data_IF_802251835043
#
_entry.id   IF_802251835043
#
_cell.length_a   1.000
_cell.length_b   1.000
_cell.length_c   1.000
_cell.angle_alpha   90.00
_cell.angle_beta   90.00
_cell.angle_gamma   90.00
#
_symmetry.space_group_name_H-M   'P 1'
#
loop_
_entity.id
_entity.type
_entity.pdbx_description
1 polymer ?
#
# COMPACT_ATOMS: atom_id res chain seq x y z
N UNK A 1 -6.70 7.51 10.85
CA UNK A 1 -5.07 7.43 10.40
C UNK A 1 -4.74 7.93 9.33
N UNK A 2 -4.21 9.04 8.77
CA UNK A 2 -4.11 9.18 7.04
C UNK A 2 -2.65 8.39 7.14
N UNK A 3 -2.91 7.46 5.91
CA UNK A 3 -1.83 6.67 5.01
C UNK A 3 -1.06 7.57 4.79
N UNK A 4 0.66 7.61 4.82
CA UNK A 4 1.84 8.47 4.56
C UNK A 4 1.57 8.69 3.10
N UNK A 5 1.71 10.18 2.40
CA UNK A 5 1.60 10.07 1.08
C UNK A 5 3.02 9.67 0.62
N UNK A 6 2.67 9.27 -1.00
CA UNK A 6 3.81 8.56 -1.14
C UNK A 6 5.11 9.60 -2.02
N UNK A 7 4.60 10.95 -1.22
CA UNK A 7 5.87 12.05 -1.34
C UNK A 7 6.37 12.64 -0.31
N UNK A 8 5.81 11.93 0.79
CA UNK A 8 6.40 11.33 2.67
C UNK A 8 7.31 10.63 2.12
N UNK A 9 6.98 9.67 1.53
CA UNK A 9 8.00 8.21 1.24
C UNK A 9 9.16 8.87 0.07
N UNK A 10 8.69 9.62 -1.12
CA UNK A 10 9.85 10.02 -1.67
C UNK A 10 11.01 11.40 -1.16
N UNK A 11 10.46 11.84 -0.23
CA UNK A 11 11.13 13.03 0.71
C UNK A 11 11.98 12.19 1.55
N UNK A 12 11.74 11.35 2.35
CA UNK A 12 12.06 10.77 3.46
C UNK A 12 12.81 9.71 2.79
N UNK A 13 12.60 8.91 1.78
CA UNK A 13 13.73 7.49 0.92
C UNK A 13 14.74 8.11 -0.02
N UNK A 14 14.48 9.72 -0.34
CA UNK A 14 15.01 9.65 -1.93
C UNK A 14 16.60 9.56 -1.74
N UNK A 15 17.38 10.05 -0.60
CA UNK A 15 18.79 9.23 -0.83
C UNK A 15 19.00 8.34 0.20
N UNK A 16 18.22 7.68 0.33
CA UNK A 16 18.42 6.24 1.47
C UNK A 16 19.15 5.10 1.15
N UNK A 17 19.52 5.23 -0.28
CA UNK A 17 20.49 4.26 -0.76
C UNK A 17 21.87 5.38 -1.36
N UNK A 18 23.15 5.31 -1.13
CA UNK A 18 24.37 5.83 -1.02
C UNK A 18 24.53 5.67 -2.93
N UNK A 19 24.81 6.11 -3.82
CA UNK A 19 25.12 6.26 -4.82
C UNK A 19 24.07 5.89 -6.02
N UNK A 20 22.81 5.70 -5.43
CA UNK A 20 21.60 5.27 -6.42
C UNK A 20 20.67 6.80 -6.58
N UNK A 21 19.79 6.61 -7.14
CA UNK A 21 19.24 7.31 -7.36
C UNK A 21 17.39 6.83 -7.43
N UNK A 22 16.67 7.41 -6.57
CA UNK A 22 15.30 7.01 -7.16
C UNK A 22 14.82 7.45 -8.49
N UNK A 23 14.11 6.41 -9.29
CA UNK A 23 13.96 6.15 -10.30
C UNK A 23 12.71 5.92 -10.90
N UNK A 24 11.52 5.36 -9.91
CA UNK A 24 10.34 5.34 -10.07
C UNK A 24 9.40 4.58 -8.61
N UNK A 25 8.44 4.59 -8.84
CA UNK A 25 7.51 3.98 -8.23
C UNK A 25 6.27 3.78 -8.10
N UNK A 26 5.42 3.04 -7.66
CA UNK A 26 4.33 2.34 -7.89
C UNK A 26 3.55 1.86 -6.37
N UNK A 27 2.30 1.81 -6.55
CA UNK A 27 1.60 0.55 -5.55
C UNK A 27 1.74 -0.57 -6.35
N UNK A 28 1.60 -1.78 -5.39
CA UNK A 28 1.92 -3.04 -5.87
C UNK A 28 0.72 -3.98 -4.50
N UNK A 29 0.33 -4.70 -5.25
CA UNK A 29 -1.01 -5.40 -4.83
C UNK A 29 0.00 -7.09 -4.78
N UNK A 30 0.49 -7.28 -3.23
CA UNK A 30 1.63 -8.57 -3.01
C UNK A 30 -0.11 -9.43 -2.67
N UNK A 31 0.25 -10.96 -3.44
CA UNK A 31 -0.96 -12.14 -3.10
C UNK A 31 -0.33 -12.32 -1.91
N UNK A 32 -1.41 -12.56 -1.19
CA UNK A 32 -1.96 -13.66 0.08
C UNK A 32 -3.07 -14.53 0.17
N UNK A 33 -2.69 -15.83 0.57
CA UNK A 33 -3.27 -17.03 0.24
C UNK A 33 -3.92 -16.88 1.86
N UNK A 34 -5.49 -16.70 1.97
CA UNK A 34 -6.21 -16.63 3.52
C UNK A 34 -6.38 -18.76 2.95
N UNK A 35 -6.45 -19.28 4.06
CA UNK A 35 -6.58 -21.00 4.75
C UNK A 35 -6.97 -20.62 6.02
N UNK A 36 -8.23 -22.01 6.55
CA UNK A 36 -8.60 -22.07 7.92
C UNK A 36 -7.85 -23.18 8.08
N UNK A 37 -6.80 -22.86 9.59
CA UNK A 37 -6.40 -23.75 10.28
C UNK A 37 -7.16 -24.47 11.50
N UNK A 38 -7.56 -25.38 12.03
CA UNK A 38 -7.78 -25.66 13.22
C UNK A 38 -6.48 -26.42 14.16
N UNK A 39 -6.70 -25.56 15.54
CA UNK A 39 -5.66 -26.19 15.99
C UNK A 39 -6.10 -26.54 17.22
N UNK A 40 -5.02 -27.81 17.63
CA UNK A 40 -5.44 -28.35 18.73
C UNK A 40 -4.67 -27.32 20.11
N UNK A 41 -4.45 -27.10 21.38
CA UNK A 41 -3.84 -26.90 22.02
C UNK A 41 -4.00 -26.91 23.40
N UNK A 42 -2.67 -26.82 24.74
CA UNK A 42 -3.49 -26.94 25.70
C UNK A 42 -3.56 -25.49 26.08
N UNK A 43 -4.91 -24.92 26.66
CA UNK A 43 -5.05 -23.98 27.33
C UNK A 43 -5.19 -23.88 29.22
N UNK A 44 -4.51 -23.18 30.04
CA UNK A 44 -4.74 -22.96 31.37
C UNK A 44 -5.71 -21.96 31.63
N UNK A 45 -6.61 -22.55 32.72
CA UNK A 45 -8.10 -21.98 32.74
C UNK A 45 -7.93 -21.55 34.24
N UNK A 46 -9.05 -20.98 35.08
CA UNK A 46 -9.35 -21.18 36.37
C UNK A 46 -9.86 -22.68 36.89
N UNK A 47 -10.02 -22.88 37.84
CA UNK A 47 -11.03 -24.30 38.07
C UNK A 47 -12.42 -23.77 38.16
N UNK A 48 -13.19 -24.44 37.67
CA UNK A 48 -14.55 -24.27 37.53
C UNK A 48 -15.03 -24.49 39.36
N UNK A 49 -16.11 -23.02 39.70
CA UNK A 49 -16.54 -23.60 41.09
C UNK A 49 -16.62 -25.11 41.80
N UNK A 50 -16.99 -25.35 40.72
CA UNK A 50 -17.40 -27.03 41.47
C UNK A 50 -16.15 -27.82 41.60
N UNK A 51 -15.01 -27.90 41.04
CA UNK A 51 -14.18 -28.45 40.37
C UNK A 51 -13.26 -28.05 41.98
N UNK A 52 -13.35 -26.57 42.34
CA UNK A 52 -12.70 -25.70 43.21
C UNK A 52 -12.98 -25.93 44.88
N UNK A 53 -14.84 -26.55 44.72
CA UNK A 53 -15.16 -27.00 45.68
C UNK A 53 -14.46 -28.33 46.26
N UNK A 54 -14.85 -29.17 45.40
CA UNK A 54 -14.36 -30.73 45.21
C UNK A 54 -12.64 -30.98 45.91
N UNK A 55 -11.84 -29.66 44.86
CA UNK A 55 -10.49 -29.73 45.59
C UNK A 55 -10.25 -29.27 47.33
N UNK A 56 -11.26 -28.24 47.84
CA UNK A 56 -11.31 -28.19 49.22
C UNK A 56 -11.59 -28.52 50.01
N UNK A 57 -12.53 -29.45 49.55
CA UNK A 57 -13.20 -30.96 50.10
C UNK A 57 -11.96 -31.81 50.27
N UNK A 58 -11.35 -32.59 49.43
CA UNK A 58 -9.93 -33.20 49.44
C UNK A 58 -9.11 -32.86 50.51
N UNK A 59 -8.94 -31.22 50.30
CA UNK A 59 -7.78 -30.84 50.89
C UNK A 59 -7.69 -31.03 52.63
N UNK A 60 -9.08 -31.02 53.18
CA UNK A 60 -9.51 -31.49 53.93
C UNK A 60 -9.76 -32.68 54.92
N UNK A 61 -9.77 -33.65 53.59
CA UNK A 61 -9.69 -35.49 54.29
C UNK A 61 -10.83 -36.20 53.66
N UNK A 62 -12.07 -35.08 52.80
CA UNK A 62 -13.21 -35.86 52.77
C UNK A 62 -12.57 -36.40 51.45
N UNK A 63 -12.79 -37.65 51.40
CA UNK A 63 -12.20 -38.40 50.12
C UNK A 63 -13.42 -38.94 49.32
N UNK A 64 -14.73 -39.39 50.10
CA UNK A 64 -16.04 -40.19 49.96
C UNK A 64 -16.68 -39.06 48.62
N UNK A 65 -16.98 -39.93 47.66
CA UNK A 65 -17.82 -39.44 46.35
C UNK A 65 -19.27 -38.67 46.43
N UNK A 66 -19.59 -40.13 47.71
CA UNK A 66 -21.14 -39.53 48.11
C UNK A 66 -20.90 -38.84 49.90
N UNK A 67 -19.92 -38.61 50.27
CA UNK A 67 -19.75 -37.07 51.43
C UNK A 67 -19.66 -36.14 50.45
N UNK A 68 -18.83 -35.84 48.82
CA UNK A 68 -19.08 -35.23 48.49
C UNK A 68 -19.69 -34.20 47.47
N UNK A 69 -20.51 -35.25 46.94
CA UNK A 69 -21.79 -35.31 46.20
C UNK A 69 -22.57 -35.00 47.59
N UNK A 70 -22.87 -34.75 48.59
CA UNK A 70 -23.77 -34.71 49.71
C UNK A 70 -23.06 -33.20 49.92
N UNK A 71 -21.99 -32.46 50.43
CA UNK A 71 -21.39 -31.44 50.64
C UNK A 71 -22.17 -30.08 49.59
N UNK A 72 -21.64 -30.61 48.40
CA UNK A 72 -21.82 -29.60 47.22
C UNK A 72 -23.34 -30.31 46.67
N UNK A 73 -24.23 -30.47 47.13
CA UNK A 73 -25.39 -30.49 46.95
C UNK A 73 -25.49 -30.64 45.18
N UNK A 74 -24.79 -31.46 44.69
CA UNK A 74 -24.67 -31.89 43.06
C UNK A 74 -25.45 -33.84 43.27
N UNK A 75 -26.12 -33.69 41.99
CA UNK A 75 -26.31 -35.32 41.40
C UNK A 75 -25.90 -36.05 41.56
N UNK A 76 -25.65 -37.28 42.01
CA UNK A 76 -24.84 -38.18 42.03
C UNK A 76 -24.33 -38.97 40.35
N UNK A 77 -25.30 -38.41 39.44
CA UNK A 77 -24.35 -38.62 38.04
C UNK A 77 -24.19 -37.40 37.41
N UNK A 78 -23.89 -36.06 37.88
CA UNK A 78 -23.35 -35.44 37.74
C UNK A 78 -21.87 -34.68 38.20
N UNK A 79 -21.99 -35.27 39.60
CA UNK A 79 -20.61 -35.42 40.18
C UNK A 79 -19.49 -36.38 38.95
N UNK A 80 -20.22 -37.59 39.41
CA UNK A 80 -19.74 -38.87 38.31
C UNK A 80 -19.02 -38.16 37.06
N UNK A 81 -19.74 -37.39 36.43
CA UNK A 81 -19.49 -36.66 35.13
C UNK A 81 -17.76 -35.94 35.70
N UNK A 82 -17.79 -34.64 36.32
CA UNK A 82 -17.21 -34.32 37.11
C UNK A 82 -15.36 -35.14 37.07
N UNK A 83 -15.70 -35.77 38.49
CA UNK A 83 -14.69 -36.73 38.65
C UNK A 83 -14.44 -37.45 37.39
N UNK A 84 -14.55 -38.01 36.68
CA UNK A 84 -14.76 -38.54 35.50
C UNK A 84 -13.50 -38.00 34.59
N UNK A 85 -13.70 -36.41 34.15
CA UNK A 85 -12.77 -35.39 34.02
C UNK A 85 -11.62 -35.37 34.65
N UNK A 86 -11.93 -35.11 35.99
CA UNK A 86 -10.63 -34.57 36.64
C UNK A 86 -9.51 -35.90 36.84
N UNK A 87 -10.04 -37.12 36.97
CA UNK A 87 -9.29 -38.47 36.51
C UNK A 87 -8.78 -38.80 35.22
N UNK A 88 -9.76 -38.02 34.04
CA UNK A 88 -8.95 -38.29 32.96
C UNK A 88 -7.62 -37.14 32.49
N UNK A 89 -7.61 -36.05 33.57
CA UNK A 89 -6.58 -34.84 33.84
C UNK A 89 -6.09 -35.28 34.35
N UNK A 90 -5.80 -36.58 34.96
CA UNK A 90 -4.71 -36.95 35.99
C UNK A 90 -4.57 -35.99 37.63
N UNK A 91 -5.83 -35.49 37.34
CA UNK A 91 -5.79 -34.75 39.03
C UNK A 91 -6.05 -35.18 40.32
N UNK A 92 -7.19 -36.14 40.11
CA UNK A 92 -7.44 -37.24 40.87
C UNK A 92 -7.38 -38.76 40.80
N UNK A 93 -6.90 -39.69 41.33
CA UNK A 93 -7.11 -40.79 41.16
C UNK A 93 -8.00 -41.71 42.02
N UNK A 94 -8.96 -42.78 41.40
CA UNK A 94 -9.90 -43.15 42.39
C UNK A 94 -9.00 -44.33 43.11
N UNK A 95 -9.65 -44.91 44.53
CA UNK A 95 -9.10 -45.78 45.30
C UNK A 95 -9.21 -47.27 44.69
N UNK A 96 -8.33 -47.85 44.39
CA UNK A 96 -8.36 -49.23 43.48
C UNK A 96 -9.07 -50.73 44.82
N UNK A 97 -9.23 -49.63 45.78
CA UNK A 97 -9.78 -50.76 46.77
C UNK A 97 -11.02 -50.38 47.39
N UNK A 98 -11.45 -48.95 46.96
CA UNK A 98 -12.69 -48.61 47.52
C UNK A 98 -12.92 -47.60 46.45
N UNK A 99 -13.57 -47.86 45.07
CA UNK A 99 -14.21 -47.13 44.38
C UNK A 99 -15.28 -46.14 44.81
N UNK A 100 -15.39 -45.83 46.35
CA UNK A 100 -16.14 -45.00 46.92
C UNK A 100 -15.14 -43.41 46.90
N UNK A 101 -13.71 -43.58 46.86
CA UNK A 101 -13.11 -42.95 47.79
C UNK A 101 -11.87 -42.10 46.09
N UNK A 102 -11.30 -40.58 46.17
CA UNK A 102 -10.88 -40.28 45.82
C UNK A 102 -9.81 -39.63 46.37
N UNK A 103 -8.17 -39.44 45.29
CA UNK A 103 -7.39 -38.77 46.27
C UNK A 103 -6.60 -37.92 44.64
N UNK A 104 -5.78 -36.76 45.57
CA UNK A 104 -5.25 -36.15 44.88
C UNK A 104 -3.73 -36.85 44.34
N UNK A 105 -3.76 -36.15 43.38
CA UNK A 105 -2.01 -37.07 42.55
C UNK A 105 -1.50 -35.62 42.67
N UNK A 106 -0.19 -35.96 42.78
CA UNK A 106 1.19 -34.66 42.90
C UNK A 106 0.60 -33.35 42.39
N UNK A 107 0.12 -33.65 40.80
CA UNK A 107 0.01 -32.74 39.60
C UNK A 107 -1.30 -31.89 39.90
N UNK A 108 -2.27 -32.67 40.41
CA UNK A 108 -4.25 -32.27 40.68
C UNK A 108 -3.31 -31.56 41.97
N UNK A 109 -2.84 -31.62 43.37
CA UNK A 109 -2.63 -30.67 44.61
C UNK A 109 -2.00 -29.51 43.81
N UNK A 110 -0.71 -29.99 43.59
CA UNK A 110 -0.11 -28.04 42.68
C UNK A 110 -1.23 -27.64 41.85
N UNK A 111 -2.02 -28.18 40.56
CA UNK A 111 -3.21 -27.86 40.13
C UNK A 111 -4.22 -26.58 40.92
N UNK A 112 -4.68 -27.47 42.00
CA UNK A 112 -6.04 -26.97 42.85
C UNK A 112 -4.94 -25.98 44.03
N UNK A 113 -4.17 -26.24 44.42
CA UNK A 113 -3.51 -24.82 45.01
C UNK A 113 -3.49 -23.62 44.46
N UNK A 114 -3.16 -23.41 43.21
CA UNK A 114 -2.92 -22.69 42.04
C UNK A 114 -3.93 -21.41 41.48
N UNK A 115 -5.46 -22.66 41.77
CA UNK A 115 -6.19 -22.46 41.39
C UNK A 115 -6.68 -22.61 39.68
N UNK A 116 -5.66 -23.36 39.26
CA UNK A 116 -5.85 -23.90 37.77
C UNK A 116 -6.02 -25.16 37.15
N UNK A 117 -6.49 -24.87 35.95
CA UNK A 117 -6.26 -26.34 35.34
C UNK A 117 -6.36 -26.34 33.91
N UNK A 118 -5.75 -27.08 33.27
CA UNK A 118 -5.04 -27.54 32.12
C UNK A 118 -6.17 -28.48 31.12
N UNK A 119 -6.85 -27.44 30.31
CA UNK A 119 -8.08 -27.97 29.37
C UNK A 119 -7.30 -28.13 27.92
N UNK A 120 -7.62 -29.23 26.91
CA UNK A 120 -7.39 -29.28 25.57
C UNK A 120 -8.13 -28.66 25.07
N UNK A 121 -8.55 -27.47 24.17
CA UNK A 121 -8.74 -26.62 23.01
C UNK A 121 -8.93 -26.72 21.39
N UNK A 122 -9.49 -26.65 20.86
CA UNK A 122 -10.08 -26.79 19.43
C UNK A 122 -10.27 -25.78 19.05
N UNK A 123 -9.80 -24.74 18.15
CA UNK A 123 -10.52 -23.74 17.65
C UNK A 123 -9.72 -23.59 16.44
N UNK A 124 -10.67 -22.69 15.56
CA UNK A 124 -10.38 -22.87 14.06
C UNK A 124 -10.00 -21.10 13.70
N UNK A 125 -8.77 -20.77 12.74
CA UNK A 125 -8.16 -19.85 12.71
C UNK A 125 -7.75 -19.56 11.38
N UNK A 126 -8.30 -18.11 10.76
CA UNK A 126 -7.78 -17.81 9.35
C UNK A 126 -5.95 -17.80 9.17
N UNK A 127 -5.32 -18.24 8.84
CA UNK A 127 -4.07 -17.56 8.50
C UNK A 127 -3.77 -17.40 7.09
N UNK A 128 -2.89 -16.47 7.05
CA UNK A 128 -2.45 -15.83 5.74
C UNK A 128 -0.92 -16.33 5.59
N UNK A 129 -1.03 -16.78 4.70
CA UNK A 129 0.37 -16.46 3.47
C UNK A 129 0.87 -15.69 2.44
N UNK A 130 2.32 -15.05 2.73
CA UNK A 130 2.11 -14.04 1.42
C UNK A 130 2.82 -15.77 0.52
N UNK A 131 2.22 -14.81 -0.65
CA UNK A 131 2.08 -15.59 -1.97
C UNK A 131 4.09 -15.08 -3.14
N UNK A 132 4.33 -14.00 -2.47
CA UNK A 132 5.74 -14.06 -3.00
C UNK A 132 7.38 -14.31 -2.38
N UNK A 133 7.26 -15.15 -1.19
CA UNK A 133 8.36 -15.75 -0.19
C UNK A 133 8.09 -16.75 -0.38
N UNK A 134 9.38 -17.60 -0.28
CA UNK A 134 9.35 -19.21 0.32
C UNK A 134 9.28 -19.36 1.77
N UNK A 135 8.92 -18.20 2.45
CA UNK A 135 8.50 -18.55 4.04
C UNK A 135 7.40 -17.71 4.39
N UNK A 136 6.65 -18.36 3.86
CA UNK A 136 5.31 -18.52 4.27
C UNK A 136 4.93 -17.65 5.63
N UNK A 137 4.78 -16.63 5.95
CA UNK A 137 4.69 -15.27 6.41
C UNK A 137 3.60 -15.59 7.46
N UNK A 138 3.25 -16.50 7.94
CA UNK A 138 1.75 -16.72 9.17
C UNK A 138 1.19 -15.21 9.56
N UNK A 139 0.19 -14.37 8.99
CA UNK A 139 -0.10 -13.62 10.20
C UNK A 139 -1.52 -14.43 10.58
N UNK A 140 -1.49 -14.06 11.36
CA UNK A 140 -3.29 -14.38 12.56
C UNK A 140 -4.05 -12.87 12.37
N UNK A 141 -4.89 -12.76 11.71
CA UNK A 141 -5.55 -11.38 11.43
C UNK A 141 -6.93 -12.07 11.75
N UNK A 142 -7.59 -11.64 12.53
CA UNK A 142 -9.15 -11.46 12.84
C UNK A 142 -9.78 -10.31 13.19
N UNK A 143 -8.61 -9.12 12.86
CA UNK A 143 -9.34 -7.72 12.51
C UNK A 143 -8.43 -7.05 11.46
N UNK A 144 -7.37 -7.40 10.70
CA UNK A 144 -7.22 -7.22 9.41
C UNK A 144 -7.74 -7.29 8.20
N UNK A 145 -9.27 -7.53 8.30
CA UNK A 145 -10.35 -8.10 6.92
C UNK A 145 -10.15 -6.69 6.16
N UNK A 146 -9.88 -5.26 6.69
CA UNK A 146 -10.44 -4.07 5.91
C UNK A 146 -8.66 -3.88 4.94
N UNK A 147 -7.63 -4.99 5.31
CA UNK A 147 -6.46 -4.83 4.35
C UNK A 147 -6.27 -5.39 3.49
N UNK A 148 -6.76 -6.25 3.23
CA UNK A 148 -6.78 -7.44 2.50
C UNK A 148 -8.40 -7.25 1.27
N UNK A 149 -7.69 -6.90 -0.24
CA UNK A 149 -8.97 -6.55 -0.99
C UNK A 149 -8.85 -8.04 -1.52
N UNK A 150 -10.42 -8.66 -1.76
CA UNK A 150 -10.30 -10.04 -2.12
C UNK A 150 -10.04 -9.87 -3.85
N UNK A 151 -9.41 -11.12 -4.12
CA UNK A 151 -9.39 -10.92 -5.86
C UNK A 151 -9.99 -10.48 -6.63
N UNK A 152 -11.41 -10.48 -6.48
CA UNK A 152 -12.16 -10.63 -7.76
C UNK A 152 -12.66 -8.54 -8.04
N UNK A 153 -12.45 -8.18 -6.60
CA UNK A 153 -12.47 -6.65 -6.30
C UNK A 153 -11.51 -5.68 -6.72
N UNK A 154 -10.36 -6.29 -7.05
CA UNK A 154 -8.59 -5.91 -7.40
C UNK A 154 -9.12 -5.49 -8.88
N UNK A 155 -8.26 -4.28 -9.08
CA UNK A 155 -7.38 -3.62 -10.21
C UNK A 155 -6.50 -4.35 -10.79
N UNK A 156 -6.42 -5.03 -11.99
CA UNK A 156 -5.60 -5.97 -12.46
C UNK A 156 -4.47 -5.32 -12.73
N UNK A 157 -4.82 -3.60 -12.58
CA UNK A 157 -3.48 -2.94 -13.09
C UNK A 157 -2.44 -2.44 -12.03
N UNK A 158 -2.27 -3.62 -10.51
CA UNK A 158 -1.15 -3.05 -9.94
C UNK A 158 -0.86 -4.51 -9.23
N UNK A 159 -1.50 -5.29 -9.89
CA UNK A 159 -0.98 -6.86 -8.55
C UNK A 159 -0.02 -7.87 -9.73
N UNK A 160 1.00 -7.78 -8.77
CA UNK A 160 2.19 -9.25 -8.66
C UNK A 160 0.91 -10.61 -9.00
N UNK A 161 1.87 -11.17 -10.19
CA UNK A 161 0.95 -12.45 -10.45
C UNK A 161 1.71 -13.64 -9.59
N UNK A 162 0.76 -14.59 -8.93
CA UNK A 162 0.81 -15.55 -8.32
C UNK A 162 2.20 -16.71 -8.69
N UNK A 163 2.85 -17.20 -8.11
CA UNK A 163 3.97 -18.15 -7.92
C UNK A 163 3.55 -19.09 -7.10
N UNK A 164 3.20 -20.30 -7.37
CA UNK A 164 2.39 -22.02 -6.89
C UNK A 164 2.09 -21.46 -5.31
N UNK A 165 0.91 -22.12 -5.20
CA UNK A 165 0.62 -22.40 -3.88
C UNK A 165 1.28 -22.70 -2.76
N UNK A 166 2.02 -22.23 -1.72
CA UNK A 166 2.85 -23.28 -0.83
C UNK A 166 2.07 -24.63 -0.50
N UNK A 167 3.07 -25.49 -0.57
CA UNK A 167 2.13 -26.91 0.15
C UNK A 167 2.64 -26.76 1.71
N UNK A 168 2.06 -27.26 2.14
CA UNK A 168 2.20 -27.29 3.56
C UNK A 168 2.85 -28.75 4.21
N UNK A 169 4.31 -28.15 4.70
CA UNK A 169 5.12 -29.74 5.47
C UNK A 169 4.63 -29.10 6.73
N UNK A 170 4.41 -30.70 7.46
CA UNK A 170 4.30 -30.74 8.47
C UNK A 170 5.67 -30.77 9.47
N UNK A 171 6.37 -30.75 8.71
CA UNK A 171 7.61 -30.94 9.33
C UNK A 171 8.63 -29.71 9.55
N UNK A 172 8.46 -28.91 8.33
CA UNK A 172 8.99 -27.47 7.78
C UNK A 172 8.13 -26.86 8.85
N UNK A 173 6.60 -26.54 8.48
CA UNK A 173 5.77 -25.56 8.68
C UNK A 173 5.25 -25.86 10.34
N UNK A 174 5.07 -26.37 10.79
CA UNK A 174 5.17 -26.55 12.29
C UNK A 174 5.71 -26.04 13.18
N UNK A 175 6.81 -25.77 13.52
CA UNK A 175 7.76 -25.22 14.45
C UNK A 175 7.23 -23.77 13.95
N UNK A 176 7.53 -22.99 12.76
CA UNK A 176 7.20 -21.77 12.67
C UNK A 176 5.56 -21.59 13.34
N UNK A 177 4.51 -21.79 12.74
CA UNK A 177 3.33 -22.39 13.33
C UNK A 177 3.16 -22.57 14.59
N UNK A 178 3.81 -22.93 15.40
CA UNK A 178 3.90 -23.14 16.44
C UNK A 178 3.98 -21.75 17.84
N UNK A 179 5.14 -21.28 16.82
CA UNK A 179 6.08 -20.14 18.00
C UNK A 179 5.15 -18.73 17.83
N UNK A 180 4.49 -19.02 16.37
CA UNK A 180 3.80 -17.79 15.92
C UNK A 180 2.39 -17.56 16.73
N UNK A 181 1.75 -18.76 17.15
CA UNK A 181 0.66 -19.27 17.78
C UNK A 181 1.02 -19.28 19.29
N UNK A 182 2.16 -19.51 19.58
CA UNK A 182 2.48 -19.03 21.08
C UNK A 182 2.83 -17.67 21.51
N UNK A 183 3.43 -17.05 20.52
CA UNK A 183 3.71 -15.47 20.61
C UNK A 183 2.25 -14.61 20.68
N UNK A 184 1.27 -15.18 20.43
CA UNK A 184 -0.13 -14.38 20.40
C UNK A 184 -0.70 -13.89 21.95
N UNK A 185 -0.77 -12.70 22.03
CA UNK A 185 -1.04 -12.22 23.11
C UNK A 185 -2.73 -11.71 23.23
N UNK A 186 -3.69 -11.78 22.12
CA UNK A 186 -4.52 -11.27 21.99
C UNK A 186 -5.81 -11.77 22.31
N UNK A 187 -6.91 -11.24 22.69
CA UNK A 187 -8.43 -12.26 22.94
C UNK A 187 -8.83 -12.07 21.09
N UNK A 188 -9.17 -13.43 20.90
CA UNK A 188 -9.72 -13.81 19.61
C UNK A 188 -11.00 -13.37 19.67
N UNK A 189 -11.92 -12.83 19.90
CA UNK A 189 -13.30 -11.92 19.26
C UNK A 189 -13.54 -10.86 20.08
N UNK A 190 -14.55 -10.01 19.79
CA UNK A 190 -15.27 -9.43 20.97
C UNK A 190 -16.00 -9.66 21.34
N UNK A 191 -16.52 -11.29 21.14
CA UNK A 191 -17.41 -11.82 21.58
C UNK A 191 -16.83 -13.37 22.39
N UNK A 192 -15.88 -13.33 22.76
CA UNK A 192 -15.19 -14.97 23.49
C UNK A 192 -14.56 -14.27 24.07
N UNK A 193 -14.49 -15.27 25.25
CA UNK A 193 -13.49 -14.90 26.23
C UNK A 193 -12.01 -15.51 26.54
N UNK A 194 -11.69 -16.38 25.29
CA UNK A 194 -10.10 -17.32 24.96
C UNK A 194 -9.37 -16.07 24.84
N UNK A 195 -8.69 -15.76 25.99
CA UNK A 195 -7.76 -15.00 25.48
C UNK A 195 -6.32 -15.89 25.26
N UNK A 196 -5.91 -15.64 24.46
CA UNK A 196 -4.05 -16.28 23.78
C UNK A 196 -2.95 -16.05 25.44
N UNK A 197 -3.42 -15.56 26.15
CA UNK A 197 -2.36 -15.03 27.71
C UNK A 197 -2.34 -16.77 28.00
N UNK A 198 -2.62 -17.97 27.77
CA UNK A 198 -2.80 -19.03 28.91
C UNK A 198 -2.17 -19.90 27.62
N UNK A 199 -2.09 -20.02 26.55
CA UNK A 199 -1.40 -21.10 25.89
C UNK A 199 0.12 -21.97 26.48
N UNK A 200 -0.23 -22.96 26.82
CA UNK A 200 0.71 -23.74 27.22
C UNK A 200 1.93 -24.57 26.19
N UNK A 201 0.87 -25.52 25.36
CA UNK A 201 1.66 -26.17 24.36
C UNK A 201 0.50 -26.53 23.45
N UNK A 202 0.91 -26.38 21.88
CA UNK A 202 0.64 -26.91 20.97
C UNK A 202 0.81 -28.08 20.22
N UNK A 203 -0.66 -29.05 20.09
CA UNK A 203 -0.26 -30.41 19.87
C UNK A 203 -0.51 -30.47 18.32
N UNK A 204 -1.47 -29.49 17.76
CA UNK A 204 -1.74 -30.13 16.02
C UNK A 204 -2.13 -28.80 15.40
N UNK A 205 -1.79 -29.24 14.16
CA UNK A 205 -2.60 -28.19 13.05
C UNK A 205 -3.15 -29.38 12.01
N UNK A 206 -4.50 -28.78 11.74
CA UNK A 206 -5.12 -29.43 10.84
C UNK A 206 -5.57 -28.33 9.45
N UNK A 207 -5.10 -28.36 8.47
CA UNK A 207 -5.62 -27.40 7.21
C UNK A 207 -6.60 -27.75 6.81
N UNK A 208 -7.69 -26.80 6.55
CA UNK A 208 -8.90 -26.91 5.69
C UNK A 208 -8.36 -27.17 4.11
N UNK A 209 -8.66 -27.76 3.26
CA UNK A 209 -8.81 -27.64 1.55
C UNK A 209 -9.77 -26.58 1.42
N UNK A 210 -10.39 -25.81 1.76
CA UNK A 210 -10.67 -24.50 1.11
C UNK A 210 -9.69 -23.22 1.19
N UNK A 211 -9.23 -22.65 0.29
CA UNK A 211 -8.25 -21.38 -0.54
C UNK A 211 -9.16 -20.16 -0.68
N UNK A 212 -8.29 -19.25 -0.48
CA UNK A 212 -9.30 -17.91 -0.92
C UNK A 212 -7.60 -16.90 -0.80
N UNK A 213 -7.51 -16.11 -2.59
CA UNK A 213 -6.66 -15.47 -2.81
C UNK A 213 -7.29 -13.46 -2.61
N UNK A 214 -5.83 -13.23 -1.69
CA UNK A 214 -6.48 -11.80 -1.51
C UNK A 214 -5.10 -11.13 -1.61
N UNK A 215 -5.23 -9.76 -1.85
CA UNK A 215 -3.96 -8.93 -1.66
C UNK A 215 -4.12 -8.17 -1.38
N UNK A 216 -2.49 -6.99 -0.68
CA UNK A 216 -2.53 -6.02 0.36
C UNK A 216 -1.42 -5.36 -0.76
N UNK A 217 -1.51 -3.88 -0.61
CA UNK A 217 -0.64 -3.33 -1.08
C UNK A 217 0.39 -2.32 -0.15
N UNK A 218 1.17 -2.56 -1.35
CA UNK A 218 2.09 -1.77 -0.24
C UNK A 218 2.88 -0.70 -1.40
N UNK A 219 4.25 0.09 -0.97
CA UNK A 219 4.60 1.32 -2.08
C UNK A 219 5.85 0.66 -2.47
N UNK A 220 5.93 0.44 -3.50
CA UNK A 220 7.58 0.06 -3.97
C UNK A 220 8.49 1.06 -4.48
N UNK A 221 9.42 1.45 -4.06
CA UNK A 221 10.26 2.82 -4.56
C UNK A 221 11.48 1.84 -5.28
N UNK A 222 11.48 2.26 -6.40
CA UNK A 222 12.79 1.72 -7.03
C UNK A 222 14.09 2.70 -7.49
N UNK A 223 15.10 2.28 -7.11
CA UNK A 223 16.13 2.65 -7.46
C UNK A 223 17.15 2.59 -8.70
N UNK A 224 18.13 3.17 -9.09
CA UNK A 224 19.15 2.78 -10.06
C UNK A 224 20.25 3.78 -9.83
N UNK A 225 21.90 3.09 -10.02
CA UNK A 225 22.66 3.45 -10.16
C UNK A 225 23.24 4.28 -11.62
N UNK A 226 24.68 4.46 -11.66
CA UNK A 226 24.93 5.15 -13.01
C UNK A 226 25.28 3.69 -14.26
N UNK A 227 25.54 2.71 -13.29
CA UNK A 227 25.37 1.24 -14.22
C UNK A 227 24.45 0.55 -14.35
N UNK A 228 23.13 1.38 -14.18
CA UNK A 228 21.69 0.67 -14.33
C UNK A 228 21.35 -0.19 -13.39
N UNK A 229 22.55 -0.49 -12.16
CA UNK A 229 22.19 -1.91 -11.23
C UNK A 229 20.80 -1.26 -10.40
N UNK A 230 20.10 -2.08 -10.13
CA UNK A 230 18.82 -1.10 -9.45
C UNK A 230 18.74 -1.88 -7.86
N UNK A 231 17.96 -1.24 -7.14
CA UNK A 231 17.58 -1.71 -5.66
C UNK A 231 16.05 -0.91 -5.34
N UNK A 232 15.25 -2.34 -4.39
CA UNK A 232 14.27 -1.75 -4.05
C UNK A 232 14.08 -1.37 -2.37
N UNK A 233 13.42 -0.78 -2.21
CA UNK A 233 12.10 -0.40 -1.17
C UNK A 233 11.23 -0.61 -1.02
N UNK A 234 10.38 -2.06 -0.28
CA UNK A 234 9.30 -1.97 -0.23
C UNK A 234 8.24 -1.09 1.67
N UNK A 235 7.45 -0.26 1.00
CA UNK A 235 6.91 0.04 1.98
C UNK A 235 5.91 -0.10 2.45
N UNK A 236 5.25 -0.42 4.11
CA UNK A 236 3.79 -0.71 4.63
C UNK A 236 3.32 0.32 4.95
N UNK A 237 2.52 1.44 4.24
CA UNK A 237 1.64 2.28 4.76
C UNK A 237 0.79 1.75 5.72
N UNK A 238 0.48 0.95 6.19
CA UNK A 238 -0.31 0.28 7.70
C UNK A 238 0.63 0.18 8.85
N UNK A 239 1.71 -0.59 8.52
CA UNK A 239 2.39 -0.55 9.92
C UNK A 239 3.51 0.78 9.97
N UNK A 240 3.27 1.55 8.92
CA UNK A 240 4.40 2.14 8.57
C UNK A 240 6.48 1.42 8.45
N UNK A 241 5.86 1.03 8.54
CA UNK A 241 7.38 0.30 7.99
C UNK A 241 8.15 -0.51 7.15
N UNK A 242 9.14 -0.61 6.84
CA UNK A 242 10.12 -1.19 5.53
C UNK A 242 10.30 -3.05 5.27
N UNK A 243 9.49 -3.12 4.19
CA UNK A 243 9.24 -5.27 3.96
C UNK A 243 10.23 -5.54 3.79
N UNK A 244 11.65 -5.67 3.85
CA UNK A 244 13.24 -5.90 3.37
C UNK A 244 12.58 -7.45 2.52
N UNK A 245 12.25 -8.33 3.23
CA UNK A 245 11.22 -9.55 2.74
C UNK A 245 10.72 -9.52 1.37
N UNK A 246 10.38 -8.47 0.84
CA UNK A 246 9.98 -9.08 -0.58
C UNK A 246 11.26 -8.18 -1.49
N UNK A 247 11.99 -7.51 -1.16
CA UNK A 247 12.83 -6.83 -1.88
C UNK A 247 13.24 -7.95 -2.97
N UNK A 248 13.77 -8.90 -2.71
CA UNK A 248 14.49 -9.52 -3.61
C UNK A 248 13.57 -10.50 -4.71
N UNK A 249 12.14 -11.04 -4.11
CA UNK A 249 10.97 -11.55 -4.95
C UNK A 249 10.57 -10.71 -5.91
N UNK A 250 10.42 -9.17 -5.37
CA UNK A 250 9.85 -8.29 -6.41
C UNK A 250 11.17 -7.93 -7.50
N UNK A 251 12.13 -7.56 -7.18
CA UNK A 251 13.62 -7.44 -8.18
C UNK A 251 13.45 -8.34 -9.35
N UNK A 252 13.34 -9.71 -8.61
CA UNK A 252 13.69 -10.50 -10.05
C UNK A 252 12.60 -10.91 -10.71
N UNK A 253 11.20 -10.21 -10.57
CA UNK A 253 10.21 -9.81 -11.22
C UNK A 253 10.40 -8.94 -12.40
N UNK A 254 10.88 -7.83 -11.89
CA UNK A 254 10.73 -6.63 -12.55
C UNK A 254 11.86 -6.78 -13.84
N UNK A 255 13.25 -7.47 -12.68
CA UNK A 255 14.08 -8.18 -14.41
C UNK A 255 13.93 -8.93 -15.28
N UNK A 256 12.56 -9.86 -14.65
CA UNK A 256 11.97 -10.78 -15.46
C UNK A 256 11.09 -9.93 -16.26
N UNK A 257 10.59 -8.99 -16.24
CA UNK A 257 9.85 -7.94 -17.18
C UNK A 257 8.27 -8.51 -16.65
N UNK A 258 7.95 -9.53 -15.59
CA UNK A 258 6.86 -9.92 -14.96
C UNK A 258 5.44 -8.95 -14.85
N UNK A 259 6.11 -7.39 -14.60
CA UNK A 259 5.73 -6.13 -13.53
C UNK A 259 5.64 -5.33 -14.89
N UNK A 260 5.38 -5.16 -15.82
CA UNK A 260 6.01 -4.36 -17.30
C UNK A 260 4.42 -3.88 -18.09
N UNK A 261 3.30 -4.81 -17.22
CA UNK A 261 1.88 -4.32 -17.51
C UNK A 261 1.68 -3.39 -17.05
N UNK A 262 2.56 -2.90 -15.41
CA UNK A 262 2.22 -1.58 -14.53
C UNK A 262 3.65 -0.84 -14.48
N UNK A 263 4.43 -1.34 -14.28
CA UNK A 263 5.57 -0.96 -13.84
C UNK A 263 7.03 -1.01 -14.91
N UNK A 264 6.86 -0.24 -16.07
CA UNK A 264 8.28 -0.50 -17.43
C UNK A 264 9.23 0.30 -16.88
N UNK A 265 10.04 -1.02 -16.22
CA UNK A 265 11.62 -0.86 -15.75
C UNK A 265 12.58 -0.41 -16.66
N UNK A 266 12.71 -1.01 -18.07
CA UNK A 266 12.98 -0.50 -19.32
C UNK A 266 13.20 0.43 -19.54
N UNK A 267 11.76 1.29 -19.93
CA UNK A 267 11.45 2.57 -20.02
C UNK A 267 12.08 3.25 -18.93
N UNK A 268 11.86 3.51 -17.58
CA UNK A 268 12.71 4.19 -16.89
C UNK A 268 13.71 4.07 -16.59
N UNK A 269 14.73 3.07 -16.76
CA UNK A 269 16.02 3.24 -17.46
C UNK A 269 16.77 3.63 -18.14
N UNK A 270 15.86 3.30 -19.09
CA UNK A 270 16.42 4.51 -20.14
C UNK A 270 16.04 5.51 -20.08
N UNK A 271 15.19 6.89 -19.51
CA UNK A 271 14.72 7.95 -19.07
C UNK A 271 15.64 8.18 -18.32
N UNK A 272 16.52 7.48 -17.24
CA UNK A 272 17.46 7.62 -15.98
C UNK A 272 18.77 7.90 -16.84
N UNK A 273 19.25 6.62 -17.88
CA UNK A 273 20.59 6.74 -18.51
C UNK A 273 21.03 8.16 -19.18
N UNK A 274 19.09 8.47 -20.14
CA UNK A 274 19.75 9.60 -21.08
C UNK A 274 19.51 11.02 -19.74
N UNK A 275 19.00 10.99 -18.51
CA UNK A 275 18.99 12.13 -17.70
C UNK A 275 20.94 11.88 -17.07
N UNK A 276 21.78 11.64 -16.95
CA UNK A 276 22.72 10.62 -16.50
C UNK A 276 23.16 11.77 -17.43
N UNK A 277 23.04 10.90 -19.16
CA UNK A 277 23.92 11.86 -19.84
C UNK A 277 23.92 12.69 -20.19
N UNK A 278 23.04 13.40 -20.29
CA UNK A 278 22.58 14.66 -20.14
C UNK A 278 23.84 15.35 -18.90
N UNK A 279 23.65 14.88 -17.54
CA UNK A 279 23.84 15.55 -16.60
C UNK A 279 25.48 15.75 -16.39
N UNK A 280 26.33 14.47 -17.23
CA UNK A 280 27.51 14.46 -16.94
C UNK A 280 28.10 15.23 -18.71
N UNK A 281 27.03 15.62 -19.56
CA UNK A 281 27.53 16.28 -20.76
C UNK A 281 27.34 18.01 -20.24
N UNK A 282 26.28 18.24 -19.27
CA UNK A 282 26.29 19.40 -18.62
C UNK A 282 27.18 20.19 -17.63
N UNK A 283 28.20 18.83 -16.70
CA UNK A 283 28.82 19.60 -16.09
C UNK A 283 27.69 19.85 -14.59
N UNK A 284 26.71 19.98 -14.10
CA UNK A 284 26.01 20.18 -13.23
C UNK A 284 24.59 19.51 -12.63
N UNK A 285 24.83 19.51 -11.71
CA UNK A 285 23.58 18.40 -10.99
C UNK A 285 22.23 19.43 -11.05
N UNK A 286 21.31 19.22 -10.95
CA UNK A 286 19.65 19.81 -10.76
C UNK A 286 19.95 20.44 -9.28
N UNK A 287 19.60 21.58 -9.05
CA UNK A 287 18.76 22.11 -8.13
C UNK A 287 17.72 21.57 -7.55
N UNK A 288 17.46 20.78 -6.32
CA UNK A 288 16.29 20.71 -6.19
C UNK A 288 15.84 21.84 -4.97
N UNK A 289 14.73 22.04 -5.62
CA UNK A 289 13.63 23.38 -4.80
C UNK A 289 12.79 23.22 -3.65
N UNK A 290 12.92 22.82 -2.49
CA UNK A 290 12.43 22.71 -1.56
C UNK A 290 11.67 24.11 -1.33
N UNK A 291 10.18 24.09 -1.29
CA UNK A 291 9.69 25.10 -0.01
C UNK A 291 9.69 24.37 1.30
N UNK A 292 10.22 25.54 2.06
CA UNK A 292 10.02 25.31 3.02
C UNK A 292 8.95 26.06 4.01
N UNK A 293 8.39 25.24 5.02
CA UNK A 293 7.30 25.22 5.27
C UNK A 293 7.36 26.79 5.84
N UNK A 294 8.25 27.56 5.97
CA UNK A 294 8.63 29.20 7.24
C UNK A 294 8.42 30.23 5.81
N UNK A 295 8.44 30.42 4.63
CA UNK A 295 8.72 30.71 3.60
C UNK A 295 7.35 31.44 2.98
N UNK A 296 6.97 32.31 2.61
CA UNK A 296 5.72 32.53 1.45
C UNK A 296 6.29 32.46 0.25
N UNK A 297 6.51 30.78 -0.52
CA UNK A 297 6.73 31.22 -1.58
C UNK A 297 6.46 32.06 -2.87
N UNK A 298 7.17 32.87 -3.76
CA UNK A 298 6.50 33.80 -4.88
C UNK A 298 6.98 32.74 -6.04
N UNK A 299 6.15 32.75 -6.82
CA UNK A 299 6.39 32.12 -8.20
C UNK A 299 6.90 32.81 -8.94
N UNK A 300 6.63 34.53 -9.06
CA UNK A 300 7.43 35.20 -9.51
C UNK A 300 8.64 35.81 -9.24
N UNK A 301 9.43 35.64 -7.35
CA UNK A 301 10.60 35.75 -7.16
C UNK A 301 11.06 35.00 -7.94
N UNK A 302 10.89 33.57 -8.08
CA UNK A 302 11.28 32.34 -8.17
C UNK A 302 11.81 31.98 -9.99
N UNK A 303 11.05 32.33 -10.63
CA UNK A 303 11.22 32.90 -12.02
C UNK A 303 11.72 33.77 -12.51
N UNK A 304 11.65 35.27 -11.46
CA UNK A 304 13.18 35.71 -12.21
C UNK A 304 14.59 35.50 -11.27
N UNK A 305 14.71 34.25 -10.68
CA UNK A 305 15.87 34.02 -9.93
C UNK A 305 16.87 32.82 -10.81
N UNK A 306 15.90 32.13 -11.97
CA UNK A 306 16.00 30.58 -13.04
C UNK A 306 17.27 31.70 -13.66
N UNK A 307 18.18 30.59 -14.10
CA UNK A 307 19.19 31.02 -14.54
C UNK A 307 18.99 30.30 -15.86
N UNK A 308 19.91 30.69 -17.46
CA UNK A 308 19.40 30.44 -18.17
C UNK A 308 20.18 29.12 -18.08
N UNK A 309 19.81 27.87 -18.50
CA UNK A 309 20.07 26.49 -19.21
C UNK A 309 20.42 25.98 -17.83
N UNK A 310 20.35 26.18 -16.69
CA UNK A 310 20.37 25.23 -15.74
C UNK A 310 18.58 24.97 -15.14
N UNK A 311 18.70 23.64 -14.94
CA UNK A 311 17.24 23.06 -14.75
C UNK A 311 17.10 22.64 -13.30
N UNK A 312 15.61 23.30 -12.90
CA UNK A 312 15.39 23.47 -12.00
C UNK A 312 14.11 22.25 -11.69
N UNK A 313 13.77 21.61 -10.54
CA UNK A 313 13.08 20.33 -10.64
C UNK A 313 12.08 20.83 -9.38
N UNK A 314 10.74 21.22 -9.80
CA UNK A 314 9.06 21.40 -9.36
C UNK A 314 8.45 20.46 -9.46
N UNK A 315 7.68 20.43 -7.92
CA UNK A 315 6.70 19.70 -7.91
C UNK A 315 5.64 19.95 -7.47
N UNK A 316 3.96 19.64 -7.38
CA UNK A 316 2.83 19.96 -7.17
C UNK A 316 2.42 21.21 -7.52
N UNK A 317 2.14 21.97 -6.32
CA UNK A 317 1.94 23.10 -6.07
C UNK A 317 2.29 24.14 -6.93
N UNK A 318 3.74 24.21 -6.91
CA UNK A 318 4.50 24.87 -7.53
C UNK A 318 4.76 24.95 -8.95
N UNK A 319 4.68 23.65 -9.37
CA UNK A 319 4.26 23.64 -10.96
C UNK A 319 2.61 23.74 -11.39
N UNK A 320 1.52 23.87 -10.56
CA UNK A 320 0.26 24.28 -10.69
C UNK A 320 0.66 25.81 -10.55
N UNK A 321 1.09 26.60 -9.58
CA UNK A 321 1.66 28.06 -9.85
C UNK A 321 2.31 28.67 -10.67
N UNK A 322 3.24 27.91 -11.29
CA UNK A 322 4.29 28.18 -12.49
C UNK A 322 3.14 28.07 -13.72
N UNK A 323 2.23 27.30 -14.02
CA UNK A 323 1.35 27.26 -15.13
C UNK A 323 0.39 28.31 -15.27
N UNK A 324 -0.26 28.36 -13.68
CA UNK A 324 -1.24 29.57 -14.07
C UNK A 324 -0.46 31.17 -13.85
N UNK A 325 0.40 31.16 -13.39
CA UNK A 325 1.66 32.27 -14.04
C UNK A 325 2.20 32.85 -15.20
N UNK A 326 2.10 31.65 -15.61
CA UNK A 326 2.69 31.44 -17.55
C UNK A 326 1.03 31.92 -18.23
N UNK A 327 0.10 31.78 -17.63
CA UNK A 327 -1.05 32.25 -18.35
C UNK A 327 -1.20 33.54 -18.00
N UNK A 328 -1.12 34.01 -17.24
CA UNK A 328 -1.19 35.54 -16.76
C UNK A 328 0.20 36.36 -17.39
N UNK A 329 1.47 35.82 -17.40
CA UNK A 329 2.68 37.08 -18.15
C UNK A 329 2.92 36.77 -19.22
N UNK A 330 2.62 35.60 -20.14
CA UNK A 330 2.99 35.34 -21.12
C UNK A 330 2.94 36.47 -22.20
N UNK A 331 4.04 36.39 -23.34
CA UNK A 331 3.80 37.94 -23.94
C UNK A 331 4.04 37.89 -25.28
N UNK A 332 4.19 36.61 -26.08
CA UNK A 332 4.00 35.96 -27.23
C UNK A 332 3.30 34.68 -27.57
N UNK A 333 3.78 33.81 -26.63
CA UNK A 333 3.11 32.25 -26.88
C UNK A 333 3.26 31.54 -25.47
N UNK A 334 1.98 30.30 -25.86
CA UNK A 334 2.08 29.67 -24.87
C UNK A 334 1.88 28.10 -25.50
N UNK A 335 2.63 26.98 -25.42
CA UNK A 335 2.24 26.19 -25.85
C UNK A 335 2.03 24.80 -24.88
N UNK A 336 0.99 23.72 -25.27
CA UNK A 336 0.66 23.04 -23.97
C UNK A 336 0.62 21.68 -24.44
N UNK A 337 1.03 20.59 -24.52
CA UNK A 337 1.13 19.27 -24.57
C UNK A 337 0.09 18.85 -23.21
N UNK A 338 -0.66 18.48 -23.15
CA UNK A 338 -1.08 17.45 -22.15
C UNK A 338 -2.66 16.02 -22.86
N UNK A 339 -2.25 15.14 -22.48
CA UNK A 339 -3.14 14.23 -22.75
C UNK A 339 -4.89 14.25 -23.04
N UNK A 340 -5.17 14.41 -21.75
CA UNK A 340 -6.27 14.88 -21.49
C UNK A 340 -6.56 16.37 -20.55
N UNK A 341 -8.29 16.07 -20.81
CA UNK A 341 -8.42 17.76 -20.59
C UNK A 341 -9.64 17.64 -19.67
N UNK A 342 -9.89 18.27 -18.32
CA UNK A 342 -11.41 18.05 -17.88
C UNK A 342 -12.25 19.72 -17.89
N UNK A 343 -13.17 19.70 -17.29
CA UNK A 343 -14.08 20.95 -17.12
C UNK A 343 -13.42 21.40 -15.74
N UNK A 344 -12.98 20.36 -14.90
CA UNK A 344 -13.08 21.12 -13.61
C UNK A 344 -11.63 22.14 -13.32
N UNK A 345 -10.89 21.72 -14.24
CA UNK A 345 -9.18 22.81 -14.63
C UNK A 345 -9.87 23.63 -16.01
N UNK A 346 -10.15 23.47 -16.90
CA UNK A 346 -10.95 24.43 -17.50
C UNK A 346 -12.05 24.85 -17.43
N UNK A 347 -12.01 25.40 -16.36
CA UNK A 347 -13.01 26.30 -15.58
C UNK A 347 -13.33 27.69 -16.09
N UNK A 348 -14.25 28.19 -15.81
CA UNK A 348 -14.84 29.48 -16.17
C UNK A 348 -13.55 30.24 -16.15
N UNK A 349 -12.84 30.35 -15.29
CA UNK A 349 -11.46 31.13 -14.51
C UNK A 349 -10.12 30.81 -15.19
N UNK A 350 -10.10 29.92 -15.92
CA UNK A 350 -9.40 28.98 -17.10
C UNK A 350 -9.36 29.83 -18.06
N UNK A 351 -10.95 29.99 -18.31
CA UNK A 351 -11.11 30.26 -19.79
C UNK A 351 -11.04 31.92 -19.85
N UNK A 352 -11.42 32.52 -18.71
CA UNK A 352 -11.03 33.74 -18.51
C UNK A 352 -9.13 34.45 -19.02
N UNK A 353 -8.12 33.69 -18.23
CA UNK A 353 -7.19 33.69 -18.39
C UNK A 353 -7.08 33.66 -19.85
N UNK A 354 -7.30 32.40 -20.09
CA UNK A 354 -7.09 32.17 -21.54
C UNK A 354 -7.47 33.59 -22.86
N UNK A 355 -8.88 33.96 -22.72
CA UNK A 355 -9.78 35.02 -23.17
C UNK A 355 -8.31 36.06 -23.45
N UNK A 356 -7.97 36.24 -21.98
CA UNK A 356 -7.12 37.83 -21.91
C UNK A 356 -5.86 37.39 -22.44
N UNK A 357 -5.13 36.55 -22.81
CA UNK A 357 -3.97 35.94 -23.77
C UNK A 357 -4.54 36.29 -24.68
N UNK A 358 -5.14 35.48 -25.19
CA UNK A 358 -5.48 36.01 -26.71
C UNK A 358 -6.03 37.17 -27.04
N UNK A 359 -6.48 38.29 -26.42
CA UNK A 359 -6.49 39.43 -26.61
C UNK A 359 -5.61 40.46 -26.53
N UNK A 360 -4.51 39.81 -25.70
CA UNK A 360 -3.15 40.30 -25.53
C UNK A 360 -2.53 39.93 -26.69
N UNK A 361 -3.09 39.40 -27.88
CA UNK A 361 -2.08 38.97 -29.04
C UNK A 361 -1.15 37.62 -28.66
N UNK A 362 -1.60 36.89 -27.55
CA UNK A 362 -0.28 35.61 -27.19
C UNK A 362 -1.24 34.59 -28.05
N UNK A 363 -0.07 33.86 -28.62
CA UNK A 363 -0.49 32.55 -29.74
C UNK A 363 -0.12 31.90 -28.48
N UNK A 364 -1.37 30.74 -28.59
CA UNK A 364 -1.69 30.03 -27.97
C UNK A 364 -1.77 28.54 -28.65
N UNK A 365 -1.08 27.36 -28.56
CA UNK A 365 -1.47 26.39 -29.71
C UNK A 365 -1.62 24.81 -28.21
N UNK A 366 -2.37 24.14 -28.52
CA UNK A 366 -2.79 22.83 -27.74
C UNK A 366 -2.41 21.53 -28.22
N UNK A 367 -1.53 20.51 -28.27
CA UNK A 367 -1.37 19.22 -28.08
C UNK A 367 -2.76 18.26 -27.27
N UNK A 368 -3.62 18.00 -27.12
CA UNK A 368 -4.66 16.42 -26.61
C UNK A 368 -4.61 15.37 -27.09
N UNK A 369 -4.98 14.64 -26.44
CA UNK A 369 -5.68 12.86 -26.54
C UNK A 369 -4.16 12.11 -26.87
N UNK A 370 -4.47 10.92 -26.14
CA UNK A 370 -3.67 9.67 -26.15
C UNK A 370 -3.88 8.44 -27.10
N UNK A 371 -5.31 8.54 -27.45
CA UNK A 371 -6.13 7.76 -28.68
C UNK A 371 -6.26 8.52 -29.86
N UNK A 372 -6.70 7.87 -30.67
CA UNK A 372 -6.28 8.60 -32.64
C UNK A 372 -7.76 8.99 -33.10
N UNK A 373 -8.41 8.85 -31.83
CA UNK A 373 -10.14 9.46 -32.04
C UNK A 373 -11.07 8.65 -32.61
N UNK A 374 -10.91 7.27 -32.81
CA UNK A 374 -12.06 6.47 -32.93
C UNK A 374 -12.92 6.11 -31.15
N UNK A 375 -14.30 6.35 -31.47
CA UNK A 375 -15.21 6.50 -30.25
C UNK A 375 -14.68 5.46 -30.15
N UNK A 376 -15.02 3.96 -30.72
CA UNK A 376 -14.74 2.37 -30.11
C UNK A 376 -13.98 2.16 -29.52
N UNK A 377 -12.80 2.81 -29.19
CA UNK A 377 -11.27 2.87 -28.74
C UNK A 377 -11.24 3.87 -27.85
N UNK A 378 -12.28 4.26 -27.25
CA UNK A 378 -12.01 5.54 -26.04
C UNK A 378 -13.19 5.35 -24.46
N UNK A 379 -12.06 5.53 -23.62
CA UNK A 379 -12.74 5.22 -22.30
C UNK A 379 -13.42 6.72 -22.11
N UNK A 380 -14.17 6.25 -21.14
CA UNK A 380 -14.62 7.87 -20.54
C UNK A 380 -14.32 9.53 -20.79
N UNK A 381 -12.98 8.84 -20.45
CA UNK A 381 -12.15 10.16 -19.98
C UNK A 381 -11.50 10.44 -21.30
N UNK A 382 -11.34 9.76 -21.94
CA UNK A 382 -10.97 10.46 -23.62
C UNK A 382 -12.05 10.97 -24.34
N UNK A 383 -13.05 10.68 -23.92
CA UNK A 383 -14.44 10.83 -24.41
C UNK A 383 -14.79 12.53 -24.26
N UNK A 384 -14.92 12.96 -22.82
CA UNK A 384 -14.85 13.63 -22.38
C UNK A 384 -13.42 14.64 -22.72
N UNK A 385 -12.89 14.56 -22.91
CA UNK A 385 -10.84 14.99 -23.66
C UNK A 385 -11.51 15.65 -24.98
N UNK A 386 -11.89 15.11 -25.46
CA UNK A 386 -12.25 15.28 -26.77
C UNK A 386 -13.66 16.27 -26.77
N UNK A 387 -14.83 16.09 -26.06
CA UNK A 387 -15.67 17.23 -25.83
C UNK A 387 -15.16 18.54 -25.38
N UNK A 388 -14.02 18.62 -24.29
CA UNK A 388 -13.78 19.87 -23.60
C UNK A 388 -12.69 20.40 -24.89
N UNK A 389 -12.10 19.75 -26.34
CA UNK A 389 -11.40 20.65 -27.09
C UNK A 389 -12.56 20.63 -27.81
N UNK A 390 -13.57 20.23 -28.26
CA UNK A 390 -14.88 21.12 -29.10
C UNK A 390 -15.26 21.93 -28.50
N UNK A 391 -15.48 22.29 -27.71
CA UNK A 391 -15.90 23.66 -26.73
C UNK A 391 -14.67 24.76 -26.66
N UNK A 392 -13.49 24.34 -26.58
CA UNK A 392 -12.58 25.42 -26.72
C UNK A 392 -12.14 25.54 -27.77
N UNK A 393 -12.38 25.43 -28.96
CA UNK A 393 -12.56 25.16 -30.40
C UNK A 393 -13.37 26.48 -30.34
N UNK A 394 -14.83 25.78 -30.30
CA UNK A 394 -15.66 26.92 -30.26
C UNK A 394 -15.58 28.32 -29.44
N UNK A 395 -15.26 28.53 -28.09
CA UNK A 395 -14.90 29.68 -27.41
C UNK A 395 -13.27 30.02 -28.02
N UNK A 396 -12.49 29.92 -28.70
CA UNK A 396 -11.89 30.59 -29.37
C UNK A 396 -11.57 31.12 -30.43
N UNK A 397 -13.02 30.34 -31.39
CA UNK A 397 -12.99 30.64 -32.91
C UNK A 397 -13.16 32.24 -33.36
N UNK A 398 -13.71 33.45 -32.37
CA UNK A 398 -13.23 34.31 -32.63
C UNK A 398 -11.50 35.06 -33.02
N UNK A 399 -10.76 34.23 -32.39
CA UNK A 399 -9.57 34.64 -32.33
C UNK A 399 -8.21 34.26 -33.27
N UNK A 400 -8.80 33.56 -34.26
CA UNK A 400 -8.56 32.89 -35.51
C UNK A 400 -7.34 31.93 -35.18
N UNK A 401 -5.99 32.26 -36.22
CA UNK A 401 -4.76 31.63 -35.82
C UNK A 401 -4.57 31.78 -34.92
N UNK A 402 -4.34 32.59 -33.63
CA UNK A 402 -4.22 32.92 -32.63
C UNK A 402 -4.18 32.36 -31.28
N UNK A 403 -5.48 31.11 -32.10
CA UNK A 403 -5.48 29.90 -30.99
C UNK A 403 -5.60 28.20 -32.29
N UNK A 404 -4.67 27.76 -32.01
CA UNK A 404 -4.74 26.10 -32.41
C UNK A 404 -4.96 24.87 -31.60
N UNK A 405 -5.30 23.99 -31.77
CA UNK A 405 -5.74 22.76 -30.73
C UNK A 405 -5.47 21.37 -31.17
N UNK A 406 -5.11 20.67 -31.60
CA UNK A 406 -5.32 19.38 -32.27
C UNK A 406 -4.75 18.08 -30.87
N UNK A 407 -5.27 17.08 -31.87
CA UNK A 407 -5.25 15.68 -31.22
C UNK A 407 -3.53 15.08 -31.71
N UNK A 408 -2.98 14.96 -30.56
CA UNK A 408 -1.30 14.35 -30.80
C UNK A 408 -1.32 13.18 -30.79
N UNK A 409 -2.07 12.08 -30.27
CA UNK A 409 -1.86 11.00 -29.41
C UNK A 409 -1.08 11.02 -29.26
N UNK A 410 -0.72 11.42 -28.04
CA UNK A 410 0.73 11.40 -27.13
C UNK A 410 0.29 11.58 -25.53
N UNK A 411 1.12 10.83 -24.32
CA UNK A 411 0.73 10.85 -23.54
C UNK A 411 2.11 12.07 -23.40
N UNK A 412 2.80 13.00 -23.33
CA UNK A 412 3.90 14.02 -22.90
C UNK A 412 2.70 15.14 -22.17
N UNK A 413 3.86 15.55 -21.50
CA UNK A 413 3.24 16.77 -20.75
C UNK A 413 4.02 17.69 -20.82
N UNK A 414 3.89 18.60 -21.23
CA UNK A 414 4.98 19.96 -21.91
C UNK A 414 4.49 21.01 -21.97
N UNK A 415 5.15 22.38 -21.37
CA UNK A 415 4.22 24.01 -21.27
C UNK A 415 5.43 24.53 -21.98
N UNK A 416 5.57 25.43 -22.51
CA UNK A 416 6.37 26.72 -23.09
C UNK A 416 5.61 27.63 -22.62
N UNK A 417 6.16 28.80 -22.48
CA UNK A 417 6.05 29.96 -22.46
C UNK A 417 7.06 30.88 -23.03
N UNK A 418 6.75 31.75 -23.97
CA UNK A 418 7.33 33.03 -25.12
C UNK A 418 8.98 32.37 -25.21
N UNK A 419 8.77 31.12 -26.14
CA UNK A 419 9.92 30.54 -26.66
C UNK A 419 11.01 30.47 -25.53
N UNK A 420 10.93 30.53 -24.31
CA UNK A 420 11.95 30.50 -23.05
C UNK A 420 11.32 29.75 -22.10
N UNK A 421 10.83 29.68 -21.65
CA UNK A 421 10.46 28.62 -20.51
C UNK A 421 10.06 27.30 -20.70
N UNK A 422 10.76 26.64 -20.37
CA UNK A 422 10.29 25.27 -20.54
C UNK A 422 10.05 24.35 -19.52
N UNK A 423 8.72 23.29 -18.97
CA UNK A 423 8.29 22.73 -17.97
C UNK A 423 7.60 21.19 -18.64
N UNK A 424 8.63 20.13 -18.44
CA UNK A 424 8.03 18.99 -18.54
C UNK A 424 8.19 17.82 -17.39
N UNK A 425 7.59 16.95 -17.70
CA UNK A 425 7.49 15.80 -16.43
C UNK A 425 6.41 15.26 -16.35
N UNK A 426 5.52 14.86 -15.89
CA UNK A 426 4.19 14.05 -15.19
C UNK A 426 2.82 14.71 -15.06
N UNK A 427 3.03 16.04 -14.87
CA UNK A 427 2.00 17.00 -14.70
C UNK A 427 0.86 17.01 -15.49
N UNK A 428 -0.26 16.67 -15.73
CA UNK A 428 -1.62 17.05 -16.50
C UNK A 428 -1.92 18.45 -16.61
N UNK A 429 -1.32 19.53 -16.79
CA UNK A 429 -1.63 20.45 -17.37
C UNK A 429 -3.24 20.98 -17.18
N UNK A 430 -3.67 20.28 -18.29
CA UNK A 430 -5.32 20.67 -18.43
C UNK A 430 -6.22 19.17 -18.11
N UNK A 431 -5.61 18.63 -17.27
CA UNK A 431 -6.92 17.45 -16.41
C UNK A 431 -6.20 17.55 -14.66
N UNK A 432 -5.48 17.91 -14.18
CA UNK A 432 -4.75 17.71 -12.74
C UNK A 432 -4.85 19.31 -12.32
N UNK A 433 -5.94 19.19 -11.17
CA UNK A 433 -5.94 20.58 -10.60
C UNK A 433 -5.80 20.61 -8.94
N UNK A 434 -6.03 19.41 -8.31
CA UNK A 434 -6.51 18.96 -6.79
C UNK A 434 -5.02 20.13 -5.96
N UNK A 435 -5.86 20.63 -4.83
CA UNK A 435 -5.33 21.45 -3.92
C UNK A 435 -4.33 20.49 -2.83
N UNK A 436 -3.12 21.03 -2.30
CA UNK A 436 -2.48 20.14 -1.28
C UNK A 436 -3.30 19.78 -0.21
N UNK A 437 -4.48 20.35 0.16
CA UNK A 437 -5.38 20.24 1.24
C UNK A 437 -6.59 19.46 1.26
N UNK A 438 -6.88 18.79 -0.35
CA UNK A 438 -7.97 17.90 -0.28
C UNK A 438 -7.35 16.34 -0.82
N UNK A 439 -7.70 15.87 0.27
CA UNK A 439 -6.81 14.44 0.57
C UNK A 439 -7.93 13.26 0.21
N UNK A 440 -7.95 13.06 -1.02
CA UNK A 440 -8.17 12.01 -1.46
C UNK A 440 -8.22 12.12 -3.05
N UNK A 441 -7.71 12.49 -4.16
CA UNK A 441 -7.17 12.13 -4.97
C UNK A 441 -6.16 12.85 -5.71
N UNK A 442 -5.11 13.59 -4.39
CA UNK A 442 -3.62 14.18 -4.58
C UNK A 442 -3.08 13.03 -5.21
N UNK A 443 -2.29 13.84 -6.19
CA UNK A 443 -0.98 12.88 -7.08
C UNK A 443 0.08 13.65 -7.07
N UNK A 444 1.10 12.97 -6.98
CA UNK A 444 2.60 13.54 -6.50
C UNK A 444 2.80 13.54 -7.89
N UNK A 445 3.17 14.99 -8.52
CA UNK A 445 3.32 15.39 -9.94
C UNK A 445 5.06 16.23 -9.71
N UNK A 446 5.45 15.75 -10.68
CA UNK A 446 7.31 16.47 -10.56
C UNK A 446 7.18 16.65 -12.01
N UNK A 447 7.97 17.95 -12.58
CA UNK A 447 8.17 18.56 -13.67
C UNK A 447 9.70 18.92 -13.63
N UNK A 448 10.19 19.14 -14.75
CA UNK A 448 12.09 20.16 -14.71
C UNK A 448 11.21 21.32 -15.35
N UNK A 449 11.88 22.28 -14.80
CA UNK A 449 11.69 23.99 -15.45
C UNK A 449 12.75 24.26 -15.69
N UNK A 450 13.00 24.81 -16.95
CA UNK A 450 14.31 25.13 -17.71
C UNK A 450 14.26 27.02 -18.57
N UNK A 451 14.91 27.62 -18.10
CA UNK A 451 14.95 28.27 -19.17
C UNK A 451 15.91 28.54 -20.38
N UNK A 452 16.06 28.11 -21.49
CA UNK A 452 16.73 27.83 -22.70
C UNK A 452 15.80 27.93 -23.86
N UNK A 453 16.45 29.08 -24.75
CA UNK A 453 15.35 29.59 -25.34
C UNK A 453 16.10 28.58 -27.36
N UNK A 454 16.76 28.35 -27.16
CA UNK A 454 17.19 27.23 -28.42
C UNK A 454 16.31 25.68 -28.15
N UNK A 455 16.64 25.39 -26.93
CA UNK A 455 15.85 24.19 -26.62
C UNK A 455 14.22 24.09 -26.62
N UNK A 456 13.59 25.78 -26.21
CA UNK A 456 12.62 25.37 -26.12
C UNK A 456 11.77 25.97 -27.79
N UNK A 457 12.58 26.77 -28.71
CA UNK A 457 12.17 26.89 -30.10
C UNK A 457 12.16 25.41 -30.83
N UNK A 458 13.35 24.55 -30.78
CA UNK A 458 13.44 23.17 -31.25
C UNK A 458 12.43 22.75 -30.81
N UNK A 459 11.94 22.27 -29.33
CA UNK A 459 11.01 21.55 -29.03
C UNK A 459 9.65 21.96 -29.63
N UNK A 460 9.55 23.44 -30.12
CA UNK A 460 8.26 23.74 -30.30
C UNK A 460 8.58 23.38 -32.15
N UNK A 461 9.86 23.66 -32.57
CA UNK A 461 9.13 23.26 -34.24
C UNK A 461 9.40 21.65 -34.11
N UNK A 462 9.72 21.12 -33.37
CA UNK A 462 9.18 19.21 -33.71
C UNK A 462 7.73 18.66 -33.52
N UNK A 463 7.08 19.96 -32.39
CA UNK A 463 6.14 19.69 -31.56
C UNK A 463 4.50 19.79 -32.57
N UNK A 464 4.75 21.58 -32.55
CA UNK A 464 3.81 22.49 -33.12
C UNK A 464 3.94 22.83 -34.00
N UNK A 465 4.46 22.28 -35.20
CA UNK A 465 4.03 22.84 -36.62
C UNK A 465 2.72 22.19 -37.07
N UNK A 466 1.65 22.68 -36.87
CA UNK A 466 0.58 23.23 -37.66
C UNK A 466 -0.23 24.53 -36.87
#
# INVERSE_FOLDING_TARGET
MQASSIDELHNKYATYLDGYYLVGSSELGIPFYKKEVEVEFIHEEQLDIVEEFIGKLLSRGIQSKALIGKSLFLPMNLLKTIIQDLVRQKYIVENALNNDEIMFTEVGREQFENNKKQVTRQETFHIYFDGLTDHNEIRIVETMQKDFVYWKQVRDSTVVNEKNFPEYDNERDFFQLEDTFLSLKRPLSENESVCFDNIKSIKGFRYFPKRELYYRYYEMLVYANKELEIQLLVYDNQTKSIQSKFHAPIEKKLLMGELDHFFNLNKILQEHSNKMDYLSAANNEPKHIFVDEQEEFSVENFLASIKAQEPYYIMNSVIRQTFLKFLDIAQHSIYIISPWMNNYVINKEFRKKLKSLLERGVKVRIIYGITDGNEDNMNERDCRTVAVARELIKFCSPYGELFQIKNGKTHEKLLICDEKYFVNGSYNFLSYAIDENENEYFRNEGCTLMFDEDFAKARIAERFDF
#
